data_IF_182489037618
#
_entry.id   IF_182489037618
#
_cell.length_a   1.000
_cell.length_b   1.000
_cell.length_c   1.000
_cell.angle_alpha   90.00
_cell.angle_beta   90.00
_cell.angle_gamma   90.00
#
_symmetry.space_group_name_H-M   'P 1'
#
loop_
_entity.id
_entity.type
_entity.pdbx_description
1 polymer ?
#
# COMPACT_ATOMS: atom_id res chain seq x y z
N UNK A 1 9.46 -2.77 4.82
CA UNK A 1 9.59 -2.40 3.87
C UNK A 1 10.04 -0.71 3.04
N UNK A 2 8.63 -0.12 2.98
CA UNK A 2 8.65 1.59 3.07
C UNK A 2 9.79 2.27 4.09
N UNK A 3 10.39 2.44 5.29
CA UNK A 3 11.33 2.64 5.79
C UNK A 3 12.95 1.84 5.60
N UNK A 4 13.06 1.36 4.66
CA UNK A 4 14.27 0.31 3.84
C UNK A 4 14.45 1.80 2.64
N UNK A 5 13.36 1.96 2.03
CA UNK A 5 13.68 2.92 0.52
C UNK A 5 13.37 4.27 0.70
N UNK A 6 12.71 4.57 1.75
CA UNK A 6 12.81 5.92 1.81
C UNK A 6 13.12 6.24 3.51
N UNK A 7 13.66 7.24 3.80
CA UNK A 7 14.10 7.95 5.10
C UNK A 7 13.04 8.56 5.73
N UNK A 8 12.47 7.42 6.47
CA UNK A 8 10.90 8.53 6.60
C UNK A 8 11.23 8.86 8.40
N UNK A 9 10.81 9.73 8.61
CA UNK A 9 10.62 10.81 9.39
C UNK A 9 9.14 11.27 9.77
N UNK A 10 8.66 11.49 8.94
CA UNK A 10 6.60 11.62 9.00
C UNK A 10 6.27 11.02 7.69
N UNK A 11 5.03 10.18 8.06
CA UNK A 11 4.64 9.80 6.74
C UNK A 11 2.80 9.81 6.94
N UNK A 12 2.26 10.59 6.05
CA UNK A 12 0.98 11.14 5.75
C UNK A 12 0.33 10.09 5.50
N UNK A 13 -0.86 9.82 5.87
CA UNK A 13 -1.81 9.41 5.49
C UNK A 13 -3.52 9.70 4.92
N UNK A 14 -3.78 9.91 3.92
CA UNK A 14 -5.37 10.08 3.38
C UNK A 14 -6.14 9.05 3.44
N UNK A 15 -7.44 9.25 4.46
CA UNK A 15 -8.13 8.28 4.55
C UNK A 15 -9.74 8.97 4.54
N UNK A 16 -10.90 8.03 4.71
CA UNK A 16 -12.39 8.26 5.06
C UNK A 16 -12.65 8.09 6.03
N UNK A 17 -12.99 9.17 6.76
CA UNK A 17 -13.19 8.63 8.14
C UNK A 17 -14.61 7.47 8.48
N UNK A 18 -15.11 7.53 7.58
CA UNK A 18 -16.36 7.01 7.47
C UNK A 18 -15.97 5.30 6.80
N UNK A 19 -15.00 5.37 6.61
CA UNK A 19 -15.13 4.29 5.52
C UNK A 19 -13.90 3.06 7.13
N UNK A 20 -14.73 2.11 8.03
CA UNK A 20 -13.70 1.17 9.15
C UNK A 20 -12.41 0.80 8.94
N UNK A 21 -12.63 -0.16 7.60
CA UNK A 21 -11.58 -0.47 6.73
C UNK A 21 -10.04 0.17 6.94
N UNK A 22 -10.93 2.06 6.07
CA UNK A 22 -9.44 2.48 6.10
C UNK A 22 -8.70 3.35 7.88
N UNK A 23 -10.08 3.38 8.52
CA UNK A 23 -9.92 3.44 10.15
C UNK A 23 -9.14 2.58 10.56
N UNK A 24 -9.06 1.37 10.71
CA UNK A 24 -8.01 0.19 10.52
C UNK A 24 -7.11 0.39 10.46
N UNK A 25 -6.54 0.53 9.03
CA UNK A 25 -5.18 0.46 8.36
C UNK A 25 -4.61 1.65 8.79
N UNK A 26 -4.75 3.33 9.29
CA UNK A 26 -5.10 4.16 10.29
C UNK A 26 -4.50 3.75 11.61
N UNK A 27 -5.16 3.05 12.20
CA UNK A 27 -4.69 2.15 13.93
C UNK A 27 -3.36 1.62 13.82
N UNK A 28 -3.65 0.63 12.39
CA UNK A 28 -2.34 -0.67 12.25
C UNK A 28 -1.02 0.74 12.00
N UNK A 29 -1.35 1.60 11.23
CA UNK A 29 0.07 2.16 10.61
C UNK A 29 0.77 3.47 12.09
N UNK A 30 -0.55 3.83 13.08
CA UNK A 30 0.17 4.51 14.08
C UNK A 30 0.96 3.30 15.27
N UNK A 31 0.21 2.29 15.25
CA UNK A 31 1.22 1.05 16.30
C UNK A 31 2.36 1.06 15.42
N UNK A 32 2.44 0.59 14.59
CA UNK A 32 3.90 0.64 13.49
C UNK A 32 4.66 1.54 13.45
N UNK A 33 4.30 3.09 13.69
CA UNK A 33 5.31 4.22 13.31
C UNK A 33 5.32 4.29 14.65
N UNK A 34 5.06 3.94 15.53
CA UNK A 34 5.12 4.77 17.06
C UNK A 34 6.38 4.13 17.65
N UNK A 35 6.34 2.55 17.32
CA UNK A 35 7.22 1.32 17.57
C UNK A 35 9.09 2.38 16.75
N UNK A 36 8.79 2.52 15.76
CA UNK A 36 9.95 3.25 14.61
C UNK A 36 10.36 4.18 15.28
N UNK A 37 9.49 5.38 15.97
CA UNK A 37 9.81 6.85 15.87
C UNK A 37 9.12 7.71 14.91
N UNK A 38 8.68 7.15 14.18
CA UNK A 38 8.08 7.83 12.77
C UNK A 38 6.58 8.31 13.42
N UNK A 39 6.23 9.89 12.70
CA UNK A 39 5.36 10.15 13.34
C UNK A 39 4.15 10.37 11.78
N UNK A 40 3.21 10.37 12.54
CA UNK A 40 1.89 10.56 11.44
C UNK A 40 1.37 11.48 10.82
N UNK A 41 1.08 12.17 9.69
CA UNK A 41 0.04 13.09 9.71
C UNK A 41 -0.94 12.91 8.64
N UNK A 42 -2.14 13.19 9.88
CA UNK A 42 -3.41 12.48 9.06
C UNK A 42 -4.09 13.84 8.58
N UNK A 43 -4.80 12.96 7.75
CA UNK A 43 -5.99 13.82 6.49
C UNK A 43 -7.36 13.37 6.73
N UNK A 44 -8.16 13.84 7.07
CA UNK A 44 -9.20 12.99 6.52
C UNK A 44 -9.82 13.95 5.50
N UNK A 45 -10.07 12.67 4.66
CA UNK A 45 -10.50 12.93 2.59
C UNK A 45 -12.21 13.27 2.88
N UNK A 46 -12.53 14.22 2.13
CA UNK A 46 -13.59 15.01 1.98
C UNK A 46 -14.36 14.30 0.50
N UNK A 47 -14.73 13.72 0.63
CA UNK A 47 -15.59 13.44 -0.99
C UNK A 47 -16.19 15.05 -1.74
N UNK A 48 -16.80 16.05 -1.07
CA UNK A 48 -16.82 17.39 -1.70
C UNK A 48 -16.10 18.33 -1.71
N UNK A 49 -14.82 18.13 -1.00
CA UNK A 49 -13.65 19.23 -1.57
C UNK A 49 -12.95 18.22 -2.89
N UNK A 50 -11.85 19.64 -3.00
CA UNK A 50 -11.37 19.42 -4.18
C UNK A 50 -10.09 18.52 -3.42
N UNK A 51 -9.88 16.87 -4.19
CA UNK A 51 -8.75 16.23 -3.75
C UNK A 51 -7.34 17.04 -3.68
N UNK A 52 -7.43 17.56 -4.47
CA UNK A 52 -5.55 18.34 -4.61
C UNK A 52 -5.60 19.46 -3.47
N UNK A 53 -6.28 20.33 -3.24
CA UNK A 53 -6.42 21.29 -1.66
C UNK A 53 -6.19 20.73 -0.57
N UNK A 54 -7.05 19.12 -0.26
CA UNK A 54 -6.63 18.57 0.59
C UNK A 54 -4.74 17.79 0.97
N UNK A 55 -4.43 17.26 -0.30
CA UNK A 55 -3.29 16.10 -0.27
C UNK A 55 -2.24 17.40 -0.37
N UNK A 56 -2.29 19.18 -0.71
CA UNK A 56 -1.11 20.25 -0.58
C UNK A 56 -1.21 19.76 0.55
N UNK A 57 -2.14 19.55 2.01
CA UNK A 57 -1.84 19.52 3.35
C UNK A 57 -0.32 18.72 3.71
N UNK A 58 -0.12 18.00 2.40
CA UNK A 58 1.48 16.98 3.43
C UNK A 58 2.72 17.69 2.13
N UNK A 59 2.80 19.02 1.71
CA UNK A 59 3.74 19.11 0.88
C UNK A 59 4.64 20.07 1.87
N UNK A 60 5.87 19.74 1.68
CA UNK A 60 6.82 20.18 2.92
C UNK A 60 6.66 19.32 4.70
N UNK A 61 5.98 18.85 4.62
CA UNK A 61 5.43 18.01 6.17
C UNK A 61 5.81 16.84 6.32
N UNK A 62 5.89 16.06 5.16
CA UNK A 62 5.87 14.29 4.80
C UNK A 62 6.89 13.51 4.25
N UNK A 63 7.37 12.71 4.32
CA UNK A 63 8.58 11.97 3.58
C UNK A 63 7.83 11.15 2.11
N UNK A 64 6.24 10.52 2.82
CA UNK A 64 5.85 9.63 1.59
C UNK A 64 4.57 9.92 2.52
N UNK A 65 3.51 9.55 1.61
CA UNK A 65 1.83 9.32 1.83
C UNK A 65 1.43 7.96 1.52
N UNK A 66 1.08 7.13 2.86
CA UNK A 66 -0.11 6.09 2.54
C UNK A 66 -1.31 6.25 1.64
N UNK A 67 -1.72 5.51 1.17
CA UNK A 67 -3.19 5.84 0.48
C UNK A 67 -4.00 4.31 1.05
N UNK A 68 -4.80 4.22 1.49
CA UNK A 68 -5.46 2.78 1.97
C UNK A 68 -6.33 2.36 0.50
N UNK A 69 -7.25 1.30 0.41
CA UNK A 69 -7.24 0.66 -0.52
C UNK A 69 -9.12 1.37 -0.33
N UNK A 70 -9.54 2.39 0.38
CA UNK A 70 -10.62 3.13 0.37
C UNK A 70 -10.81 3.60 -1.22
N UNK A 71 -12.77 2.93 -1.14
CA UNK A 71 -13.31 2.81 -2.48
C UNK A 71 -13.27 4.77 -2.59
N UNK A 72 -13.51 5.65 -1.70
CA UNK A 72 -13.74 7.06 -1.62
C UNK A 72 -12.54 7.85 -2.38
N UNK A 73 -11.47 7.21 -1.74
CA UNK A 73 -10.20 8.24 -1.99
C UNK A 73 -9.74 7.30 -3.33
N UNK A 74 -10.11 6.00 -3.77
CA UNK A 74 -9.53 5.44 -5.10
C UNK A 74 -9.89 6.11 -6.16
N UNK A 75 -11.60 7.03 -5.86
CA UNK A 75 -11.81 7.61 -7.56
C UNK A 75 -11.22 8.57 -7.76
N UNK A 76 -10.44 9.09 -7.01
CA UNK A 76 -9.25 10.14 -6.83
C UNK A 76 -8.23 10.18 -7.00
N UNK A 77 -7.29 8.68 -7.13
CA UNK A 77 -6.46 8.47 -6.77
C UNK A 77 -5.26 8.55 -7.98
N UNK A 78 -5.56 8.58 -9.37
CA UNK A 78 -4.33 8.71 -10.37
C UNK A 78 -3.84 10.10 -10.22
N UNK A 79 -5.39 11.19 -9.94
CA UNK A 79 -4.36 12.62 -9.87
C UNK A 79 -4.12 12.77 -8.43
N UNK A 80 -4.39 12.36 -7.46
CA UNK A 80 -3.64 12.52 -6.28
C UNK A 80 -1.92 11.78 -6.19
N UNK A 81 -2.00 10.23 -6.97
CA UNK A 81 -0.53 10.28 -7.32
C UNK A 81 0.17 11.15 -8.15
N UNK A 82 -0.56 11.42 -8.91
CA UNK A 82 0.22 12.91 -10.08
C UNK A 82 0.63 13.93 -9.71
N UNK A 83 -0.34 14.50 -8.36
CA UNK A 83 -0.03 15.61 -8.04
C UNK A 83 1.39 15.24 -7.32
N UNK A 84 1.57 14.22 -6.19
CA UNK A 84 2.16 14.15 -4.59
C UNK A 84 3.55 13.71 -5.65
N UNK A 85 3.38 12.99 -6.64
CA UNK A 85 4.81 12.85 -7.79
C UNK A 85 5.66 14.33 -7.77
N UNK A 86 4.54 14.78 -8.27
CA UNK A 86 5.50 16.47 -8.91
C UNK A 86 5.48 17.06 -7.39
N UNK A 87 5.07 16.94 -6.70
CA UNK A 87 5.89 17.56 -5.23
C UNK A 87 7.17 16.73 -4.97
N UNK A 88 7.63 15.65 -5.26
CA UNK A 88 8.57 14.47 -5.02
C UNK A 88 8.26 13.92 -4.15
N UNK A 89 6.83 13.71 -3.36
CA UNK A 89 6.25 12.75 -2.25
C UNK A 89 5.58 11.39 -2.98
N UNK A 90 6.60 10.36 -2.49
CA UNK A 90 5.84 9.37 -2.99
C UNK A 90 4.95 8.45 -2.18
N UNK A 91 3.72 7.79 -3.31
CA UNK A 91 3.02 7.06 -2.30
C UNK A 91 3.32 5.59 -2.42
N UNK A 92 2.93 4.94 -1.15
CA UNK A 92 2.69 4.03 -0.53
C UNK A 92 1.51 3.17 -0.61
N UNK A 93 1.08 2.66 -1.37
CA UNK A 93 0.06 1.87 -1.67
C UNK A 93 -0.82 0.73 -1.07
N UNK A 94 -1.81 0.29 -0.88
CA UNK A 94 -1.97 -0.78 -0.16
C UNK A 94 -1.70 -1.90 -1.22
N UNK A 95 -1.89 -2.34 -2.16
CA UNK A 95 -2.13 -3.42 -3.12
C UNK A 95 -1.16 -2.64 -4.55
N UNK A 96 -0.78 -4.28 -5.33
CA UNK A 96 -0.96 -3.85 -6.72
C UNK A 96 -0.86 -3.08 -7.75
N UNK A 97 -2.59 -3.14 -7.34
CA UNK A 97 -2.67 -2.13 -8.65
C UNK A 97 -3.08 -0.91 -8.04
N UNK A 98 -2.48 0.05 -7.27
CA UNK A 98 -1.75 0.87 -6.51
C UNK A 98 -0.84 1.39 -6.95
N UNK A 99 0.14 0.06 -6.71
CA UNK A 99 1.59 0.52 -7.30
C UNK A 99 1.32 0.34 -8.96
N UNK A 100 0.33 -0.13 -9.82
CA UNK A 100 0.52 0.20 -11.14
C UNK A 100 -0.48 1.38 -11.61
N UNK A 101 -0.80 2.29 -10.70
CA UNK A 101 -1.53 3.19 -10.88
C UNK A 101 -0.50 4.34 -10.76
N UNK A 102 0.75 4.39 -10.07
CA UNK A 102 1.60 4.96 -10.13
C UNK A 102 1.92 5.92 -8.48
N UNK A 103 1.74 4.45 -7.60
CA UNK A 103 2.25 4.07 -6.14
C UNK A 103 3.38 3.66 -5.74
N UNK A 104 4.62 4.07 -5.17
CA UNK A 104 6.01 3.58 -5.20
C UNK A 104 6.06 1.97 -4.86
N UNK A 105 5.43 1.79 -4.36
CA UNK A 105 5.71 0.85 -3.72
C UNK A 105 4.11 0.61 -3.19
N UNK A 106 4.20 -0.88 -2.63
CA UNK A 106 3.29 -2.04 -1.83
C UNK A 106 3.75 -3.29 -0.81
N UNK A 107 3.09 -3.29 0.31
CA UNK A 107 3.44 -5.01 0.66
C UNK A 107 1.94 -5.54 0.85
N UNK A 108 1.95 -6.38 -0.02
CA UNK A 108 0.51 -7.03 -0.09
C UNK A 108 0.14 -8.51 0.23
N UNK A 109 -0.74 -8.67 0.64
CA UNK A 109 -1.50 -10.58 -0.21
C UNK A 109 -1.60 -10.91 -1.47
N UNK A 110 -0.75 -11.68 -1.58
CA UNK A 110 -0.83 -12.39 -3.08
C UNK A 110 -2.42 -12.96 -2.82
N UNK A 111 -3.42 -12.67 -3.72
CA UNK A 111 -4.32 -13.11 -4.02
C UNK A 111 -4.13 -14.70 -4.54
N UNK A 112 -3.46 -15.21 -5.37
CA UNK A 112 -3.45 -16.37 -5.62
C UNK A 112 -3.22 -17.50 -4.66
N UNK A 113 -2.26 -17.23 -4.10
CA UNK A 113 -2.24 -18.06 -2.92
C UNK A 113 -3.18 -18.35 -1.56
N UNK A 114 -3.93 -16.83 -1.57
CA UNK A 114 -4.77 -16.99 -0.55
C UNK A 114 -5.97 -18.07 -1.03
N UNK A 115 -6.31 -17.85 -2.32
CA UNK A 115 -7.30 -18.72 -2.70
C UNK A 115 -6.75 -20.29 -3.04
N UNK A 116 -5.89 -20.62 -3.18
CA UNK A 116 -4.53 -21.65 -3.00
C UNK A 116 -5.02 -22.11 -2.09
N UNK A 117 -4.59 -21.33 -0.54
CA UNK A 117 -4.88 -21.70 0.38
C UNK A 117 -6.32 -22.04 1.02
N UNK A 118 -7.61 -20.98 0.30
CA UNK A 118 -8.54 -21.76 0.82
C UNK A 118 -9.23 -23.10 0.02
N UNK A 119 -8.79 -22.81 -1.61
CA UNK A 119 -9.11 -24.35 -1.81
C UNK A 119 -8.58 -25.48 -1.24
N UNK A 120 -7.32 -25.21 -0.61
CA UNK A 120 -6.83 -26.71 0.15
C UNK A 120 -7.49 -26.93 1.26
N UNK A 121 -7.90 -25.78 2.11
CA UNK A 121 -8.78 -26.07 3.21
C UNK A 121 -10.03 -26.50 2.88
N UNK A 122 -10.75 -25.79 1.93
CA UNK A 122 -12.20 -26.49 1.59
C UNK A 122 -12.17 -27.56 1.39
N UNK A 123 -11.16 -28.70 0.47
CA UNK A 123 -10.64 -29.55 0.23
C UNK A 123 -10.54 -30.68 1.62
N UNK A 124 -9.74 -30.38 2.42
CA UNK A 124 -9.42 -31.10 3.92
C UNK A 124 -11.20 -30.89 4.63
N UNK A 125 -11.54 -30.05 4.57
CA UNK A 125 -13.25 -30.29 4.95
C UNK A 125 -13.91 -31.05 4.49
N UNK A 126 -14.55 -31.01 3.11
CA UNK A 126 -14.95 -31.94 2.33
C UNK A 126 -14.50 -33.00 2.44
N UNK A 127 -12.96 -33.52 2.28
CA UNK A 127 -12.65 -34.64 2.34
C UNK A 127 -12.74 -35.38 4.28
N UNK A 128 -13.36 -34.71 4.95
CA UNK A 128 -13.30 -35.20 6.43
C UNK A 128 -12.70 -35.19 7.23
N UNK A 129 -11.34 -34.68 6.55
CA UNK A 129 -9.76 -34.62 7.75
C UNK A 129 -10.12 -33.52 8.59
N UNK A 130 -10.64 -32.54 8.53
CA UNK A 130 -11.08 -31.46 9.35
C UNK A 130 -12.47 -31.18 9.46
N UNK A 131 -12.57 -30.39 10.64
CA UNK A 131 -13.69 -29.59 11.00
C UNK A 131 -14.24 -28.16 10.91
N UNK A 132 -14.88 -27.40 10.39
CA UNK A 132 -14.89 -25.98 10.79
C UNK A 132 -13.77 -25.49 11.93
N UNK A 133 -14.23 -26.20 13.31
CA UNK A 133 -13.56 -25.36 14.25
C UNK A 133 -12.42 -25.32 14.62
N UNK A 134 -12.03 -26.82 13.75
CA UNK A 134 -10.54 -26.88 14.03
C UNK A 134 -9.52 -26.20 12.79
N UNK A 135 -10.42 -25.03 12.10
CA UNK A 135 -9.10 -24.23 11.61
C UNK A 135 -9.26 -23.27 11.60
N UNK A 136 -8.08 -22.63 12.55
CA UNK A 136 -7.90 -21.68 12.75
C UNK A 136 -7.78 -20.15 11.53
N UNK A 137 -7.60 -18.76 11.75
CA UNK A 137 -7.60 -17.82 11.45
C UNK A 137 -6.10 -18.12 10.61
N UNK A 138 -6.42 -18.55 9.31
CA UNK A 138 -4.71 -18.65 8.37
C UNK A 138 -4.35 -17.23 7.63
N UNK A 139 -3.23 -16.76 8.44
CA UNK A 139 -2.31 -15.33 7.63
C UNK A 139 -1.77 -15.79 6.72
N UNK A 140 -1.04 -14.85 5.41
CA UNK A 140 -0.29 -15.04 4.77
C UNK A 140 1.18 -14.58 5.44
N UNK A 141 2.12 -15.44 5.33
CA UNK A 141 3.24 -15.09 6.23
C UNK A 141 4.16 -14.84 5.39
N UNK A 142 4.21 -14.67 4.12
CA UNK A 142 4.77 -14.01 3.36
C UNK A 142 4.38 -13.16 2.12
N UNK A 143 4.40 -11.89 2.17
CA UNK A 143 3.29 -11.16 1.53
C UNK A 143 4.48 -10.72 0.29
N UNK A 144 4.05 -10.13 -0.90
CA UNK A 144 4.20 -9.92 -1.84
C UNK A 144 4.82 -8.11 -1.70
N UNK A 145 6.33 -8.25 -2.05
CA UNK A 145 6.35 -6.87 -2.23
C UNK A 145 6.79 -6.02 -3.54
N UNK A 146 5.87 -5.05 -3.60
CA UNK A 146 5.62 -4.22 -4.97
C UNK A 146 6.69 -3.20 -4.71
N UNK A 147 7.57 -2.82 -6.09
CA UNK A 147 8.26 -1.56 -6.73
C UNK A 147 7.46 -1.01 -7.93
N UNK A 148 7.29 0.18 -8.08
CA UNK A 148 7.21 0.98 -9.05
C UNK A 148 8.71 1.52 -9.73
N UNK A 149 9.19 0.68 -10.22
CA UNK A 149 10.83 1.28 -10.89
C UNK A 149 10.68 2.52 -11.89
N UNK A 150 9.55 3.25 -12.48
CA UNK A 150 9.94 4.38 -12.72
C UNK A 150 9.43 5.16 -12.20
N UNK A 151 8.47 5.23 -11.29
CA UNK A 151 8.19 6.02 -10.28
C UNK A 151 9.46 6.05 -8.76
N UNK A 152 10.38 4.93 -8.84
CA UNK A 152 10.99 5.09 -8.19
C UNK A 152 12.50 5.76 -8.83
N UNK A 153 12.54 5.73 -10.18
CA UNK A 153 13.62 6.60 -11.11
C UNK A 153 12.86 7.76 -11.20
N UNK A 154 11.82 8.46 -11.44
CA UNK A 154 11.37 9.56 -11.63
C UNK A 154 11.63 10.40 -10.04
N UNK A 155 11.29 10.10 -9.18
CA UNK A 155 11.56 10.63 -7.72
C UNK A 155 12.96 10.42 -7.07
N UNK A 156 14.18 10.18 -8.01
CA UNK A 156 15.11 9.56 -7.80
C UNK A 156 15.68 8.39 -6.47
N UNK A 157 14.51 7.88 -6.18
CA UNK A 157 14.83 7.00 -5.04
C UNK A 157 15.61 5.35 -5.21
N UNK A 158 16.89 5.33 -4.65
CA UNK A 158 17.80 4.04 -4.43
C UNK A 158 16.76 2.87 -3.93
N UNK A 159 16.73 1.72 -4.45
CA UNK A 159 16.62 1.08 -3.93
C UNK A 159 17.51 -0.09 -3.05
N UNK A 160 17.75 -0.28 -1.80
CA UNK A 160 18.44 -1.16 -1.42
C UNK A 160 18.34 -2.63 -2.14
N UNK A 161 19.66 -3.57 -2.39
CA UNK A 161 19.66 -4.58 -2.57
C UNK A 161 18.66 -5.32 -2.37
N UNK A 162 18.48 -5.27 -0.54
CA UNK A 162 17.52 -6.40 -0.24
C UNK A 162 16.52 -6.43 -0.55
N UNK A 163 16.35 -5.44 -0.73
CA UNK A 163 15.00 -4.70 -1.02
C UNK A 163 14.05 -5.39 -2.55
N UNK A 164 15.28 -5.37 -3.10
CA UNK A 164 15.12 -5.51 -4.93
C UNK A 164 15.21 -7.13 -4.55
N UNK A 165 16.25 -7.69 -3.88
CA UNK A 165 16.00 -9.53 -4.26
C UNK A 165 14.61 -10.09 -3.87
N UNK A 166 13.87 -9.18 -2.89
CA UNK A 166 12.91 -9.68 -2.05
C UNK A 166 11.58 -9.26 -2.89
N UNK A 167 11.66 -8.22 -3.66
CA UNK A 167 10.80 -7.98 -4.52
C UNK A 167 10.05 -8.77 -5.32
N UNK A 168 8.84 -9.32 -5.84
CA UNK A 168 8.55 -10.22 -6.49
C UNK A 168 7.91 -9.69 -8.03
N UNK A 169 7.53 -8.57 -7.90
CA UNK A 169 6.85 -7.85 -8.35
C UNK A 169 7.66 -6.43 -8.90
N UNK A 170 7.82 -6.10 -9.85
CA UNK A 170 8.61 -5.14 -10.43
C UNK A 170 7.94 -4.57 -11.86
N UNK A 171 7.01 -2.95 -11.47
CA UNK A 171 6.95 -2.55 -12.74
C UNK A 171 7.47 -1.28 -13.55
N UNK A 172 7.66 -1.84 -14.32
CA UNK A 172 8.36 -0.35 -15.35
C UNK A 172 7.31 0.65 -15.42
N UNK A 173 6.68 1.80 -15.33
CA UNK A 173 6.18 2.28 -15.66
C UNK A 173 6.67 3.43 -16.75
N UNK A 174 5.93 3.35 -18.00
CA UNK A 174 6.08 4.11 -19.32
C UNK A 174 4.23 4.17 -19.70
N UNK A 175 3.87 4.16 -19.57
CA UNK A 175 1.53 3.93 -19.30
C UNK A 175 1.55 2.70 -19.83
N UNK A 176 2.32 1.62 -20.00
CA UNK A 176 1.71 0.48 -20.44
C UNK A 176 2.20 -0.49 -19.24
N UNK A 177 1.45 -1.24 -18.88
CA UNK A 177 1.58 -2.36 -17.86
C UNK A 177 2.58 -3.54 -18.55
N UNK A 178 4.01 -3.76 -18.16
CA UNK A 178 4.71 -4.97 -18.31
C UNK A 178 3.52 -6.23 -18.16
N UNK A 179 3.26 -6.77 -19.41
CA UNK A 179 2.54 -8.10 -19.22
C UNK A 179 3.48 -9.23 -19.38
N UNK A 180 3.09 -9.45 -18.48
CA UNK A 180 3.83 -11.25 -18.22
C UNK A 180 4.22 -11.59 -18.88
#
# INVERSE_FOLDING_TARGET
>A
MAAKVLSLQTVGIIFNPKDEGAVIQLNLLRDASEKKGIHIYEVAFDEKEDPISQIEKFSGHVDAVYIPADETVLKSFDEIVTHLMKLGIPVIGENAEMVRRGALLSVSAEYYRMGFSGGRIASELLDGKKKPYEIGITKQIDPDWIVNMSVAKTLKKELPYDVWQKARKLYLYDGQAARP
#
